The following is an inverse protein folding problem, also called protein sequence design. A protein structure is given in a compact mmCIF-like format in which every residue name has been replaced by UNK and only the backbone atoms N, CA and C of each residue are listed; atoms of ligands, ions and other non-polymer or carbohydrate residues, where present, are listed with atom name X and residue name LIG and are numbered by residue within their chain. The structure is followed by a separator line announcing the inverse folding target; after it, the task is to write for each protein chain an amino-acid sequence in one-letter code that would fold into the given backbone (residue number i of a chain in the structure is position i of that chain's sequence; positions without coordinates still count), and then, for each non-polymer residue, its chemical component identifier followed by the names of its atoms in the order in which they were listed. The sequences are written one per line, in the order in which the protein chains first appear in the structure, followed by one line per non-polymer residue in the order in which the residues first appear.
data_IF_478343141609
#
_entry.id   IF_478343141609
#
_cell.length_a   1.000
_cell.length_b   1.000
_cell.length_c   1.000
_cell.angle_alpha   90.00
_cell.angle_beta   90.00
_cell.angle_gamma   90.00
#
_symmetry.space_group_name_H-M   'P 1'
#
loop_
_entity.id
_entity.type
_entity.pdbx_description
1 polymer ?
#
# COMPACT_ATOMS: atom_id res chain seq x y z
N UNK A 1 14.64 -15.55 2.95
CA UNK A 1 14.62 -13.50 2.28
C UNK A 1 13.06 -13.12 2.05
N UNK A 2 12.79 -11.78 2.38
CA UNK A 2 11.45 -11.66 1.95
C UNK A 2 11.39 -10.73 1.10
N UNK A 3 10.52 -10.63 0.25
CA UNK A 3 10.14 -9.61 -1.11
C UNK A 3 8.83 -9.01 -0.59
N UNK A 4 9.44 -7.57 -0.55
CA UNK A 4 8.73 -6.53 -0.76
C UNK A 4 8.25 -5.67 -1.91
N UNK A 5 6.66 -5.73 -2.49
CA UNK A 5 6.26 -5.27 -3.74
C UNK A 5 5.90 -3.74 -3.30
N UNK A 6 6.40 -2.31 -3.89
CA UNK A 6 5.93 -1.55 -3.59
C UNK A 6 5.13 -0.72 -4.66
N UNK A 7 3.70 -1.02 -4.87
CA UNK A 7 2.69 -0.67 -5.92
C UNK A 7 2.69 0.97 -5.87
N UNK A 8 2.70 1.60 -6.89
CA UNK A 8 2.87 3.28 -6.46
C UNK A 8 3.89 3.87 -6.40
N UNK A 9 5.47 2.93 -6.91
CA UNK A 9 6.40 3.60 -6.39
C UNK A 9 7.09 5.00 -7.24
N UNK A 10 6.18 5.31 -8.03
CA UNK A 10 6.80 6.63 -8.95
C UNK A 10 7.36 8.17 -8.01
N UNK A 11 6.67 7.72 -6.78
CA UNK A 11 6.71 8.96 -6.00
C UNK A 11 8.36 9.13 -5.28
N UNK A 12 9.31 10.39 -5.51
CA UNK A 12 10.50 10.17 -4.95
C UNK A 12 10.41 10.69 -4.14
N UNK A 13 9.83 11.31 -3.26
CA UNK A 13 10.00 11.31 -1.78
C UNK A 13 9.37 10.12 -0.77
N UNK A 14 8.31 9.47 -1.12
CA UNK A 14 7.75 8.33 -0.71
C UNK A 14 8.35 7.36 -0.47
N UNK A 15 8.90 7.12 -1.79
CA UNK A 15 9.29 5.74 -2.19
C UNK A 15 10.74 5.43 -1.57
N UNK A 16 11.12 6.62 -1.74
CA UNK A 16 12.70 6.92 -0.99
C UNK A 16 12.56 6.50 0.52
N UNK A 17 11.70 7.23 1.06
CA UNK A 17 11.58 7.35 2.72
C UNK A 17 11.57 5.56 2.80
N UNK A 18 10.14 5.37 2.79
CA UNK A 18 9.45 3.82 2.85
C UNK A 18 10.43 2.81 2.12
N UNK A 19 11.75 3.15 1.35
CA UNK A 19 12.85 1.77 0.96
C UNK A 19 14.08 1.95 2.24
N UNK A 20 14.06 3.40 2.72
CA UNK A 20 15.48 3.57 3.54
C UNK A 20 14.59 2.98 4.74
N UNK A 21 13.77 2.88 5.00
CA UNK A 21 12.94 2.76 6.14
C UNK A 21 13.39 1.05 6.44
N UNK A 22 12.76 0.51 5.27
CA UNK A 22 13.00 -1.23 4.95
C UNK A 22 14.64 -1.77 4.67
N UNK A 23 15.60 -0.71 4.47
CA UNK A 23 16.91 -0.79 4.31
C UNK A 23 17.71 -0.93 5.96
N UNK A 24 16.50 0.05 6.36
CA UNK A 24 18.05 -0.24 8.16
C UNK A 24 16.52 -1.10 9.21
N UNK A 25 16.03 -1.99 8.57
CA UNK A 25 14.34 -2.43 9.27
C UNK A 25 15.79 -3.91 9.60
N UNK A 26 15.85 -4.17 11.29
CA UNK A 26 16.22 -5.06 11.61
C UNK A 26 15.57 -6.74 11.48
N UNK A 27 16.15 -7.55 10.96
CA UNK A 27 14.89 -8.52 10.41
C UNK A 27 14.92 -8.74 8.92
N UNK A 28 14.61 -7.44 8.46
CA UNK A 28 14.91 -7.61 6.78
C UNK A 28 16.86 -7.36 5.54
N UNK A 29 17.04 -7.80 6.46
CA UNK A 29 18.64 -7.69 5.72
C UNK A 29 18.55 -8.92 4.58
N UNK A 30 19.20 -8.33 3.36
CA UNK A 30 18.96 -9.04 2.51
C UNK A 30 17.69 -9.11 1.75
N UNK A 31 16.58 -8.75 1.52
CA UNK A 31 15.61 -8.85 1.53
C UNK A 31 15.48 -8.31 -0.10
N UNK A 32 14.22 -8.76 -0.57
CA UNK A 32 14.26 -8.19 -2.42
C UNK A 32 13.63 -6.74 -2.57
N UNK A 33 13.49 -5.79 -2.66
CA UNK A 33 12.20 -4.43 -2.87
C UNK A 33 12.20 -4.50 -4.74
N UNK A 34 10.81 -4.85 -4.71
CA UNK A 34 10.48 -4.73 -6.25
C UNK A 34 9.38 -3.22 -6.15
N UNK A 35 9.98 -2.43 -7.18
CA UNK A 35 9.43 -1.45 -6.93
C UNK A 35 8.66 -1.57 -8.14
N UNK A 36 7.11 -0.71 -8.62
CA UNK A 36 6.30 -1.27 -9.46
C UNK A 36 5.59 0.50 -9.16
N UNK A 37 5.41 1.18 -10.83
CA UNK A 37 5.01 2.53 -11.19
C UNK A 37 4.96 2.23 -12.62
N UNK A 38 3.36 2.69 -13.77
CA UNK A 38 3.02 2.36 -14.38
C UNK A 38 3.90 3.57 -15.70
N UNK A 39 4.20 4.38 -14.74
CA UNK A 39 5.49 5.33 -15.50
C UNK A 39 7.28 4.69 -15.25
N UNK A 40 7.83 3.93 -16.19
CA UNK A 40 8.77 3.17 -15.60
C UNK A 40 10.11 4.18 -15.19
N UNK A 41 9.95 5.16 -16.08
CA UNK A 41 11.12 5.83 -16.18
C UNK A 41 11.24 6.77 -15.06
N UNK A 42 9.96 6.93 -13.87
CA UNK A 42 9.78 7.69 -12.37
C UNK A 42 10.42 6.76 -11.63
N UNK A 43 10.25 5.49 -11.68
CA UNK A 43 10.29 4.24 -10.61
C UNK A 43 12.17 3.66 -10.79
N UNK A 44 12.34 3.68 -11.94
CA UNK A 44 13.94 3.49 -12.19
C UNK A 44 14.91 4.67 -11.73
N UNK A 45 14.50 6.27 -11.93
CA UNK A 45 15.37 6.95 -11.04
C UNK A 45 15.11 6.49 -9.51
N UNK A 46 13.84 6.32 -9.13
CA UNK A 46 13.97 5.92 -7.16
C UNK A 46 14.75 4.64 -7.25
N UNK A 47 14.70 3.66 -8.12
CA UNK A 47 16.10 2.74 -7.95
C UNK A 47 17.38 3.03 -7.96
N UNK A 48 17.71 3.84 -8.98
CA UNK A 48 19.20 4.17 -9.12
C UNK A 48 19.56 4.72 -8.06
N UNK A 49 18.82 6.05 -7.11
CA UNK A 49 19.27 6.54 -6.23
C UNK A 49 18.87 5.20 -5.15
N UNK A 50 18.42 4.89 -5.02
CA UNK A 50 18.51 3.84 -3.67
C UNK A 50 19.55 2.81 -4.15
N UNK A 51 19.62 2.10 -5.05
CA UNK A 51 20.99 0.98 -5.24
C UNK A 51 22.37 1.86 -4.96
N UNK A 52 22.36 3.06 -4.90
CA UNK A 52 23.25 3.69 -4.75
C UNK A 52 23.69 4.17 -3.58
N UNK A 53 22.57 3.78 -2.41
CA UNK A 53 22.36 3.51 -0.73
C UNK A 53 23.04 2.58 -0.94
N UNK A 54 22.16 1.38 -1.41
CA UNK A 54 22.98 0.34 -1.10
C UNK A 54 24.28 -0.50 -0.94
N UNK A 55 24.67 0.49 -2.51
CA UNK A 55 26.18 -0.27 -2.52
C UNK A 55 27.23 0.80 -1.81
N UNK A 56 26.81 1.75 -1.34
CA UNK A 56 27.68 2.94 -0.38
C UNK A 56 27.65 2.19 0.68
N UNK A 57 26.80 1.36 1.25
CA UNK A 57 26.64 1.16 2.70
C UNK A 57 26.67 -0.28 2.54
N UNK A 58 27.63 -0.98 1.63
CA UNK A 58 27.31 -2.26 1.58
C UNK A 58 26.24 -3.20 1.96
N UNK A 59 24.91 -3.03 1.82
CA UNK A 59 23.78 -3.54 2.35
C UNK A 59 23.53 -4.85 1.26
N UNK A 60 22.89 -5.75 1.93
CA UNK A 60 23.16 -6.93 0.56
C UNK A 60 21.35 -6.83 -0.09
N UNK A 61 20.50 -5.83 0.40
CA UNK A 61 19.71 -6.02 -0.47
C UNK A 61 19.61 -5.79 -1.82
N UNK A 62 18.69 -6.68 -1.99
CA UNK A 62 18.31 -6.38 -3.88
C UNK A 62 16.91 -5.71 -4.17
N UNK A 63 17.12 -5.29 -5.28
CA UNK A 63 16.25 -4.13 -5.58
C UNK A 63 15.99 -3.70 -7.44
N UNK A 64 14.81 -4.17 -7.82
CA UNK A 64 14.16 -3.99 -9.39
C UNK A 64 13.36 -3.08 -9.50
N UNK A 65 13.03 -2.43 -10.58
CA UNK A 65 11.74 -1.49 -11.14
C UNK A 65 11.30 -1.89 -12.56
N UNK A 66 10.07 -2.01 -12.34
CA UNK A 66 9.30 -2.34 -13.47
C UNK A 66 7.64 -1.81 -13.66
N UNK A 67 7.29 -1.88 -14.51
CA UNK A 67 6.06 -1.72 -15.02
C UNK A 67 4.59 -2.44 -14.76
N UNK A 68 5.26 -3.71 -15.25
CA UNK A 68 4.62 -4.52 -14.74
C UNK A 68 4.13 -5.01 -13.06
N UNK A 69 3.11 -4.88 -13.08
CA UNK A 69 2.43 -4.95 -11.33
C UNK A 69 2.46 -6.30 -10.97
N UNK A 70 2.02 -7.43 -11.89
CA UNK A 70 2.39 -8.62 -11.83
C UNK A 70 3.75 -9.42 -11.34
N UNK A 71 4.59 -8.77 -12.31
CA UNK A 71 5.97 -8.87 -12.02
C UNK A 71 6.52 -8.50 -10.46
N UNK A 72 6.07 -7.16 -10.24
CA UNK A 72 6.65 -7.12 -9.19
C UNK A 72 5.57 -7.80 -7.60
N UNK A 73 4.71 -8.58 -7.94
CA UNK A 73 3.88 -9.46 -6.86
C UNK A 73 4.20 -10.38 -6.91
N UNK A 74 4.79 -11.23 -7.70
CA UNK A 74 5.36 -13.02 -7.49
C UNK A 74 5.98 -13.00 -6.68
N UNK A 75 5.47 -14.04 -5.84
CA UNK A 75 6.20 -14.46 -4.76
C UNK A 75 6.45 -13.37 -3.45
N UNK A 76 5.53 -12.05 -3.84
CA UNK A 76 5.72 -11.39 -2.78
C UNK A 76 5.31 -12.05 -1.15
N UNK A 77 6.28 -11.55 0.07
CA UNK A 77 5.73 -11.28 1.20
C UNK A 77 4.90 -10.20 1.93
N UNK A 78 5.27 -9.13 1.16
CA UNK A 78 4.58 -7.60 1.74
C UNK A 78 4.00 -7.05 0.61
N UNK A 79 3.06 -6.39 0.56
CA UNK A 79 2.87 -5.43 -0.96
C UNK A 79 2.31 -4.38 -0.06
N UNK A 80 2.52 -3.31 -0.50
CA UNK A 80 3.12 -1.53 0.07
C UNK A 80 1.99 -1.09 -1.72
N UNK A 81 0.53 -0.33 -0.76
CA UNK A 81 0.00 0.50 -1.68
C UNK A 81 0.66 2.13 -1.84
N UNK A 82 0.73 2.98 -2.47
CA UNK A 82 1.45 4.14 -2.56
C UNK A 82 1.10 4.98 -3.51
N UNK A 83 -0.26 5.14 -4.05
CA UNK A 83 -0.70 5.82 -5.57
C UNK A 83 -2.05 6.72 -4.99
N UNK A 84 -1.70 7.49 -6.47
CA UNK A 84 -3.24 8.65 -6.35
C UNK A 84 -3.70 8.54 -7.88
N UNK A 85 -4.80 8.07 -7.46
CA UNK A 85 -5.58 8.26 -8.84
C UNK A 85 -6.03 9.52 -9.59
N UNK A 86 -5.25 9.69 -10.94
CA UNK A 86 -5.85 11.30 -11.34
C UNK A 86 -5.21 12.37 -10.92
N UNK A 87 -3.99 11.89 -9.90
CA UNK A 87 -3.09 13.07 -9.82
C UNK A 87 -3.65 14.64 -9.04
N UNK A 88 -3.21 15.64 -8.95
CA UNK A 88 -3.50 17.03 -8.52
C UNK A 88 -4.65 17.48 -9.34
N UNK A 89 -5.23 17.12 -10.81
CA UNK A 89 -5.89 17.88 -11.29
C UNK A 89 -7.68 17.01 -10.60
N UNK A 90 -7.34 15.84 -10.39
CA UNK A 90 -8.61 14.82 -9.78
C UNK A 90 -8.69 15.98 -8.39
N UNK A 91 -7.56 15.42 -8.06
CA UNK A 91 -7.58 16.32 -6.30
C UNK A 91 -8.52 17.85 -6.41
N UNK A 92 -8.23 18.49 -7.37
CA UNK A 92 -8.36 19.77 -7.19
C UNK A 92 -9.77 19.30 -7.41
N UNK A 93 -10.70 19.19 -8.16
CA UNK A 93 -12.20 18.64 -8.09
C UNK A 93 -12.85 17.74 -7.35
N UNK A 94 -11.95 17.54 -6.15
CA UNK A 94 -12.88 16.60 -4.78
C UNK A 94 -12.46 18.08 -3.90
N UNK A 95 -12.02 18.96 -4.35
CA UNK A 95 -11.86 19.94 -2.87
C UNK A 95 -12.99 20.70 -3.94
N UNK A 96 -12.78 21.41 -4.80
CA UNK A 96 -13.34 23.09 -5.57
C UNK A 96 -15.06 22.33 -5.93
N UNK A 97 -15.41 21.49 -6.22
CA UNK A 97 -16.95 21.22 -6.27
C UNK A 97 -17.91 21.27 -4.97
N UNK A 98 -17.27 20.43 -3.88
CA UNK A 98 -17.88 20.67 -2.43
C UNK A 98 -18.18 21.94 -2.14
N UNK A 99 -16.81 22.91 -2.74
CA UNK A 99 -17.07 24.05 -2.04
C UNK A 99 -17.94 25.33 -2.61
N UNK A 100 -18.49 24.89 -3.79
CA UNK A 100 -19.50 25.66 -4.67
C UNK A 100 -20.39 25.73 -3.65
N UNK A 101 -21.00 24.28 -3.33
CA UNK A 101 -21.99 23.96 -2.75
C UNK A 101 -21.80 23.93 -1.27
N UNK A 102 -20.91 25.00 -0.81
CA UNK A 102 -21.09 25.27 0.99
C UNK A 102 -20.40 24.39 1.78
N UNK A 103 -19.59 23.66 1.00
CA UNK A 103 -18.79 22.01 1.71
C UNK A 103 -17.44 22.85 1.87
N UNK A 104 -17.40 23.32 2.90
CA UNK A 104 -15.95 23.58 2.89
C UNK A 104 -15.25 22.11 3.94
N UNK A 105 -13.94 21.48 3.02
CA UNK A 105 -13.19 20.54 3.06
C UNK A 105 -12.04 20.95 3.93
N UNK A 106 -11.44 20.61 5.11
CA UNK A 106 -10.14 20.90 4.95
C UNK A 106 -8.92 20.39 4.24
N UNK A 107 -8.86 18.85 4.02
CA UNK A 107 -8.23 18.38 2.98
C UNK A 107 -9.03 17.43 2.05
N UNK A 108 -10.24 17.07 2.63
CA UNK A 108 -10.94 16.39 1.73
C UNK A 108 -11.27 14.93 1.03
N UNK A 109 -9.89 14.24 1.23
CA UNK A 109 -9.24 13.12 1.12
C UNK A 109 -9.65 11.72 1.41
N UNK A 110 -10.41 11.56 3.11
CA UNK A 110 -10.61 10.68 3.71
C UNK A 110 -12.39 10.39 3.78
N UNK A 111 -12.92 11.50 4.24
CA UNK A 111 -14.16 11.71 4.70
C UNK A 111 -15.37 13.08 3.60
N UNK A 112 -15.44 12.95 3.54
CA UNK A 112 -17.09 13.95 2.91
C UNK A 112 -17.28 13.42 1.04
N UNK A 113 -17.42 14.68 0.51
CA UNK A 113 -17.78 14.05 -0.54
C UNK A 113 -16.87 13.93 -1.59
N UNK A 114 -15.22 14.27 -1.10
CA UNK A 114 -14.45 14.54 -2.12
C UNK A 114 -13.46 13.08 -1.51
N UNK A 115 -13.79 12.84 -0.25
CA UNK A 115 -13.37 11.17 -0.18
C UNK A 115 -13.94 10.20 -0.92
N UNK A 116 -15.60 10.47 -0.91
CA UNK A 116 -16.27 9.65 -2.02
C UNK A 116 -15.82 9.31 -3.54
N UNK A 117 -15.46 10.73 -4.14
CA UNK A 117 -15.45 11.00 -5.33
C UNK A 117 -13.97 10.32 -5.47
N UNK A 118 -12.80 10.09 -4.26
CA UNK A 118 -11.59 9.69 -4.73
C UNK A 118 -11.53 8.29 -4.52
N UNK A 119 -12.39 8.07 -3.44
CA UNK A 119 -12.80 6.15 -3.22
C UNK A 119 -13.40 5.44 -4.71
N UNK A 120 -14.03 5.73 -5.34
CA UNK A 120 -15.24 5.73 -6.35
C UNK A 120 -13.88 5.27 -7.69
N UNK A 121 -12.77 6.28 -7.71
CA UNK A 121 -11.77 6.09 -8.74
C UNK A 121 -10.79 5.07 -8.32
N UNK A 122 -10.56 5.16 -7.16
CA UNK A 122 -9.18 4.54 -6.60
C UNK A 122 -9.97 2.38 -6.23
N UNK A 123 -11.34 2.19 -6.00
CA UNK A 123 -11.32 1.17 -5.04
C UNK A 123 -11.12 0.16 -6.70
N UNK A 124 -11.69 0.51 -7.84
CA UNK A 124 -11.77 -0.85 -8.82
C UNK A 124 -9.88 -0.91 -9.62
N UNK A 125 -9.02 0.10 -9.40
CA UNK A 125 -7.45 -0.48 -9.36
C UNK A 125 -7.08 -1.23 -8.28
N UNK A 126 -8.03 -1.05 -6.92
CA UNK A 126 -7.13 -1.91 -5.69
C UNK A 126 -8.05 -3.28 -6.04
N UNK A 127 -9.41 -3.58 -6.25
CA UNK A 127 -9.67 -4.68 -6.40
C UNK A 127 -9.20 -5.41 -7.50
N UNK A 128 -8.68 -4.68 -8.89
CA UNK A 128 -8.33 -5.56 -9.73
C UNK A 128 -6.53 -5.98 -9.19
N UNK A 129 -5.55 -5.22 -8.66
CA UNK A 129 -4.36 -5.71 -7.72
C UNK A 129 -4.84 -6.58 -6.47
N UNK A 130 -5.81 -6.62 -6.06
CA UNK A 130 -6.37 -7.85 -4.98
C UNK A 130 -6.60 -9.02 -5.71
N UNK A 131 -6.90 -9.18 -6.93
CA UNK A 131 -7.20 -10.78 -8.13
C UNK A 131 -5.63 -10.89 -8.44
N UNK A 132 -4.90 -10.13 -8.73
CA UNK A 132 -3.61 -10.33 -9.06
C UNK A 132 -2.86 -10.79 -7.75
N UNK A 133 -3.27 -10.32 -6.68
CA UNK A 133 -2.02 -10.85 -5.09
C UNK A 133 -2.89 -12.56 -5.08
N UNK A 134 -4.22 -12.53 -5.39
CA UNK A 134 -4.77 -13.99 -5.01
C UNK A 134 -4.38 -14.98 -5.80
N UNK A 135 -4.24 -15.04 -7.37
CA UNK A 135 -2.89 -15.84 -8.14
C UNK A 135 -1.35 -15.92 -7.42
N UNK A 136 -0.97 -14.45 -7.71
CA UNK A 136 0.64 -14.68 -7.40
C UNK A 136 1.41 -14.56 -6.24
N UNK A 137 0.66 -13.94 -4.88
CA UNK A 137 1.27 -13.97 -4.04
C UNK A 137 0.09 -14.11 -2.92
N UNK A 138 -1.08 -15.23 -3.07
CA UNK A 138 -1.89 -15.46 -1.99
C UNK A 138 -1.53 -15.14 -0.60
N UNK A 139 -0.42 -15.33 0.00
CA UNK A 139 -0.09 -15.17 1.27
C UNK A 139 0.76 -13.67 1.98
N UNK A 140 0.22 -12.69 0.71
CA UNK A 140 1.31 -11.44 1.05
C UNK A 140 0.42 -10.87 2.11
N UNK A 141 0.99 -9.94 3.07
CA UNK A 141 0.15 -8.90 4.05
C UNK A 141 0.10 -7.39 3.34
N UNK A 142 -0.88 -7.36 2.91
CA UNK A 142 -1.12 -5.90 2.41
C UNK A 142 -1.16 -5.07 3.50
N UNK A 143 0.07 -3.51 2.79
CA UNK A 143 -0.27 -2.24 3.75
C UNK A 143 -0.98 -1.13 2.87
N UNK A 144 -1.77 -0.61 3.55
CA UNK A 144 -2.25 -0.08 2.81
C UNK A 144 -2.23 1.51 3.59
N UNK A 145 -1.42 2.40 2.32
CA UNK A 145 -1.38 3.68 2.06
C UNK A 145 -1.89 4.71 1.64
N UNK A 146 -3.06 4.13 0.72
CA UNK A 146 -3.32 4.73 -0.71
C UNK A 146 -5.18 5.67 0.70
N UNK A 147 -5.31 6.64 0.44
CA UNK A 147 -6.31 7.40 0.59
C UNK A 147 -7.64 7.12 0.07
N UNK A 148 -9.07 7.32 0.45
CA UNK A 148 -9.55 7.23 1.50
C UNK A 148 -8.65 5.68 2.14
N UNK A 149 -8.13 5.43 3.74
CA UNK A 149 -7.65 4.82 3.54
C UNK A 149 -8.98 3.47 4.22
N UNK A 150 -9.64 4.20 4.89
CA UNK A 150 -10.84 3.18 5.54
C UNK A 150 -11.88 2.88 4.44
N UNK A 151 -12.15 3.00 3.72
CA UNK A 151 -12.93 3.10 2.43
C UNK A 151 -12.28 2.49 1.05
N UNK A 152 -11.01 2.88 0.97
CA UNK A 152 -10.05 1.72 0.00
C UNK A 152 -9.80 0.37 0.56
N UNK A 153 -9.85 -0.30 1.97
CA UNK A 153 -9.93 -0.95 2.87
C UNK A 153 -11.15 -1.89 2.66
N UNK A 154 -11.71 -1.05 3.22
CA UNK A 154 -13.45 -1.96 3.00
C UNK A 154 -14.05 -2.23 1.51
N UNK A 155 -13.45 -1.42 0.34
CA UNK A 155 -13.47 -1.61 -0.61
C UNK A 155 -12.63 -2.79 -1.31
N UNK A 156 -11.20 -2.97 -0.77
CA UNK A 156 -11.02 -4.61 -0.82
C UNK A 156 -11.21 -5.87 -0.84
N UNK A 157 -11.38 -5.48 0.96
CA UNK A 157 -12.14 -6.61 1.19
C UNK A 157 -13.82 -7.12 0.83
N UNK A 158 -14.33 -6.49 0.37
CA UNK A 158 -15.61 -6.42 0.14
C UNK A 158 -15.30 -7.30 -1.60
N UNK A 159 -14.22 -7.37 -2.41
CA UNK A 159 -13.61 -7.26 -3.77
C UNK A 159 -13.07 -8.49 -3.70
N UNK A 160 -12.80 -9.24 -2.87
CA UNK A 160 -11.49 -10.40 -2.96
C UNK A 160 -12.25 -10.89 -1.71
N UNK A 161 -11.90 -12.39 -2.02
CA UNK A 161 -11.75 -13.41 -1.17
C UNK A 161 -10.72 -13.62 -0.23
N UNK A 162 -9.79 -12.80 -0.37
CA UNK A 162 -8.25 -12.34 -0.10
C UNK A 162 -8.60 -11.74 1.45
N UNK A 163 -7.98 -12.85 2.39
CA UNK A 163 -7.67 -12.63 3.80
C UNK A 163 -6.60 -11.57 4.34
N UNK A 164 -6.16 -11.10 3.10
CA UNK A 164 -5.11 -9.86 3.23
C UNK A 164 -5.69 -9.05 4.85
N UNK A 165 -4.97 -8.92 5.53
CA UNK A 165 -5.27 -8.28 6.27
C UNK A 165 -4.90 -6.38 6.26
N UNK A 166 -5.43 -5.63 5.75
CA UNK A 166 -5.29 -4.28 5.17
C UNK A 166 -5.05 -3.72 6.89
N UNK A 167 -3.81 -3.48 6.86
CA UNK A 167 -3.03 -2.87 8.22
C UNK A 167 -3.84 -1.22 8.31
N UNK A 168 -3.49 -0.13 8.70
CA UNK A 168 -3.36 0.84 8.59
C UNK A 168 -1.75 0.83 8.77
N UNK A 169 -1.08 1.70 7.79
CA UNK A 169 0.96 1.93 7.91
C UNK A 169 1.26 2.58 9.23
N UNK A 170 0.37 2.74 9.60
CA UNK A 170 0.37 3.82 10.85
C UNK A 170 1.10 2.81 12.24
N UNK A 171 0.67 1.53 12.09
CA UNK A 171 1.47 0.38 13.22
C UNK A 171 2.42 0.20 12.89
N UNK A 172 2.78 0.18 11.73
CA UNK A 172 4.51 0.01 11.75
C UNK A 172 5.31 0.76 11.42
N UNK A 173 5.36 1.81 11.16
CA UNK A 173 6.09 2.81 11.97
C UNK A 173 6.68 3.12 13.66
N UNK A 174 5.60 2.53 14.37
CA UNK A 174 5.97 2.55 15.72
C UNK A 174 7.39 1.49 15.93
N UNK A 175 8.13 0.80 14.89
CA UNK A 175 8.95 -0.34 15.30
C UNK A 175 8.91 -1.06 15.89
N UNK A 176 8.11 -1.76 16.52
CA UNK A 176 7.96 -2.96 17.45
C UNK A 176 6.68 -3.81 16.86
N UNK A 177 7.94 -4.81 16.44
CA UNK A 177 7.26 -6.19 16.08
C UNK A 177 6.76 -6.70 16.71
N UNK A 178 6.23 -6.58 17.95
CA UNK A 178 5.86 -7.05 19.37
C UNK A 178 4.14 -6.58 18.57
N UNK A 179 3.98 -5.21 18.30
CA UNK A 179 2.75 -4.52 17.83
C UNK A 179 2.25 -5.00 16.68
N UNK A 180 3.07 -5.55 15.81
CA UNK A 180 2.54 -6.59 14.81
C UNK A 180 2.15 -7.28 14.48
N UNK A 181 2.98 -8.44 15.69
CA UNK A 181 2.75 -9.88 15.59
C UNK A 181 0.94 -9.42 16.81
N UNK A 182 1.11 -9.29 17.90
CA UNK A 182 0.08 -8.80 18.88
C UNK A 182 -0.96 -8.52 17.98
N UNK A 183 -1.19 -7.27 16.64
CA UNK A 183 -2.17 -6.97 16.20
C UNK A 183 -2.96 -7.78 14.94
N UNK A 184 -1.35 -8.63 14.74
CA UNK A 184 -2.16 -10.06 13.87
C UNK A 184 -2.98 -11.20 14.39
N UNK A 185 -2.47 -11.68 16.11
CA UNK A 185 -3.34 -11.85 17.01
C UNK A 185 -4.53 -11.83 17.19
N UNK A 186 -4.91 -10.43 17.51
CA UNK A 186 -6.32 -9.77 17.68
C UNK A 186 -7.15 -9.99 16.69
N UNK A 187 -6.53 -9.52 14.98
CA UNK A 187 -7.94 -9.66 14.30
C UNK A 187 -7.61 -11.26 14.13
N UNK A 188 -6.98 -12.25 13.92
CA UNK A 188 -7.05 -13.47 13.70
C UNK A 188 -8.41 -14.09 15.00
N UNK A 189 -8.94 -13.64 16.16
CA UNK A 189 -9.72 -13.78 17.47
C UNK A 189 -10.55 -12.84 17.05
N UNK A 190 -10.99 -11.76 16.57
CA UNK A 190 -11.88 -10.85 16.30
C UNK A 190 -12.79 -11.65 14.78
N UNK A 191 -11.99 -12.04 13.75
CA UNK A 191 -12.63 -13.24 12.89
C UNK A 191 -12.69 -14.40 12.86
N UNK A 192 -12.49 -15.10 14.18
CA UNK A 192 -12.93 -16.29 14.71
C UNK A 192 -14.23 -16.02 15.63
N UNK A 193 -14.04 -15.10 16.49
CA UNK A 193 -15.39 -14.63 16.83
C UNK A 193 -16.81 -14.45 16.20
N UNK A 194 -16.63 -13.15 15.03
CA UNK A 194 -17.73 -13.10 13.64
C UNK A 194 -17.84 -14.51 13.44
N UNK A 195 -17.53 -15.44 13.02
CA UNK A 195 -17.98 -16.92 12.60
C UNK A 195 -18.45 -17.47 13.33
N UNK A 196 -18.19 -17.54 14.86
CA UNK A 196 -19.42 -18.15 16.24
C UNK A 196 -20.46 -17.52 16.04
N UNK A 197 -20.54 -16.16 16.09
CA UNK A 197 -21.59 -15.46 16.43
C UNK A 197 -22.96 -15.81 15.42
N UNK A 198 -24.11 -16.66 16.25
CA UNK A 198 -24.89 -16.64 15.56
C UNK A 198 -25.80 -15.43 14.73
N UNK A 199 -25.91 -15.26 13.19
CA UNK A 199 -26.99 -14.51 12.78
C UNK A 199 -28.17 -14.43 13.27
N UNK A 200 -28.59 -13.76 14.05
CA UNK A 200 -29.89 -13.42 13.96
C UNK A 200 -30.93 -12.10 13.13
#
# INVERSE_FOLDING_TARGET
MAKIAIIGAGSMVFSTTLTNDILQTPGLEGSTVALMDPVLSKVQSVEQYVSKIIKNNGLTHKMFATDDRREALVGADYVITTFQIGGMDAYKHDYEIPLKYGVDQCIGQCVGPGGVMRGLRTIPILAGLMKDMEEVCPNALLLNYVNPMCTCSIGMAMSSNYNAMCRPAELLISGDKASVIRARETYDDLTAQELTSPQT
#
